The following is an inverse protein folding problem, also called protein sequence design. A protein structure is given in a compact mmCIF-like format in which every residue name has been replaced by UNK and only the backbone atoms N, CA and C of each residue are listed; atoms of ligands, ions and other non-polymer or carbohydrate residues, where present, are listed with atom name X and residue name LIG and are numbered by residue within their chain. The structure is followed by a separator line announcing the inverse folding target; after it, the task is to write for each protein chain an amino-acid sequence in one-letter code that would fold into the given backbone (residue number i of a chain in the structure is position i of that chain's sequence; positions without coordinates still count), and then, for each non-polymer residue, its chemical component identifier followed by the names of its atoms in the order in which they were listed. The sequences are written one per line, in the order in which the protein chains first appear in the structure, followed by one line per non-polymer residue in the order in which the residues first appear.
data_IF_016445276089
#
_entry.id   IF_016445276089
#
_cell.length_a   1.000
_cell.length_b   1.000
_cell.length_c   1.000
_cell.angle_alpha   90.00
_cell.angle_beta   90.00
_cell.angle_gamma   90.00
#
_symmetry.space_group_name_H-M   'P 1'
#
loop_
_entity.id
_entity.type
_entity.pdbx_description
1 polymer ?
#
# COMPACT_ATOMS: atom_id res chain seq x y z
N UNK A 1 4.36 1.75 25.99
CA UNK A 1 5.58 1.38 24.99
C UNK A 1 5.00 1.97 23.95
N UNK A 2 3.62 2.01 23.46
CA UNK A 2 2.34 2.49 22.34
C UNK A 2 2.19 3.75 22.92
N UNK A 3 2.31 4.24 24.05
CA UNK A 3 1.56 4.80 24.79
C UNK A 3 3.27 6.66 24.61
N UNK A 4 4.49 6.02 24.52
CA UNK A 4 5.28 6.50 24.91
C UNK A 4 6.20 6.65 23.18
N UNK A 5 5.78 6.09 22.62
CA UNK A 5 5.85 6.01 21.26
C UNK A 5 4.70 7.54 20.76
N UNK A 6 3.74 7.77 21.08
CA UNK A 6 2.92 8.54 20.85
C UNK A 6 3.13 10.03 21.35
N UNK A 7 3.94 9.81 22.70
CA UNK A 7 3.96 11.37 23.93
C UNK A 7 5.54 11.41 23.64
N UNK A 8 6.75 10.70 22.94
CA UNK A 8 7.99 11.26 22.68
C UNK A 8 8.24 10.78 21.03
N UNK A 9 7.38 10.36 20.01
CA UNK A 9 7.69 9.87 19.07
C UNK A 9 7.28 10.93 18.08
N UNK A 10 8.58 11.55 17.32
CA UNK A 10 8.51 12.17 16.47
C UNK A 10 7.50 12.50 15.63
N UNK A 11 6.86 13.50 15.15
CA UNK A 11 5.52 13.45 14.11
C UNK A 11 5.83 12.65 13.29
N UNK A 12 6.82 12.52 12.41
CA UNK A 12 7.54 11.46 11.78
C UNK A 12 7.29 10.35 11.63
N UNK A 13 7.21 9.24 13.17
CA UNK A 13 7.32 8.00 13.33
C UNK A 13 5.87 7.62 13.22
N UNK A 14 4.94 8.67 13.46
CA UNK A 14 3.12 8.28 13.33
C UNK A 14 2.89 8.34 11.81
N UNK A 15 3.52 9.54 10.89
CA UNK A 15 3.24 9.64 9.55
C UNK A 15 4.42 8.30 8.74
N UNK A 16 5.42 7.94 9.46
CA UNK A 16 5.88 6.38 8.58
C UNK A 16 4.81 5.38 8.49
N UNK A 17 4.50 4.80 10.19
CA UNK A 17 3.58 4.38 10.27
C UNK A 17 2.48 3.98 9.46
N UNK A 18 1.68 5.30 9.24
CA UNK A 18 0.75 5.68 8.31
C UNK A 18 0.71 5.17 6.44
N UNK A 19 2.19 5.60 6.48
CA UNK A 19 2.35 5.70 4.99
C UNK A 19 2.43 4.01 5.14
N UNK A 20 3.15 3.60 5.47
CA UNK A 20 3.76 1.76 5.56
C UNK A 20 2.51 1.22 5.87
N UNK A 21 1.73 1.59 6.41
CA UNK A 21 -0.14 0.64 6.68
C UNK A 21 -0.98 1.12 5.18
N UNK A 22 -0.58 2.21 4.66
CA UNK A 22 -1.68 2.37 3.54
C UNK A 22 -0.89 2.19 2.29
N UNK A 23 0.73 2.02 2.06
CA UNK A 23 1.53 1.12 0.87
C UNK A 23 1.16 -0.66 0.99
N UNK A 24 1.03 -0.88 1.97
CA UNK A 24 0.59 -2.51 2.47
C UNK A 24 -1.33 -2.83 2.02
N UNK A 25 -2.36 -1.84 2.79
CA UNK A 25 -3.61 -1.80 1.99
C UNK A 25 -3.50 -1.54 0.39
N UNK A 26 -2.51 -0.52 -0.15
CA UNK A 26 -3.19 -0.32 -1.53
C UNK A 26 -2.39 -1.33 -2.48
N UNK A 27 -1.69 -2.28 -2.39
CA UNK A 27 -0.92 -3.50 -2.76
C UNK A 27 -2.12 -4.27 -2.71
N UNK A 28 -2.70 -4.58 -1.40
CA UNK A 28 -3.60 -5.59 -1.20
C UNK A 28 -5.04 -5.24 -2.51
N UNK A 29 -5.45 -3.92 -2.18
CA UNK A 29 -6.60 -3.67 -2.96
C UNK A 29 -6.26 -3.55 -4.57
N UNK A 30 -4.81 -3.59 -5.17
CA UNK A 30 -4.37 -3.35 -6.82
C UNK A 30 -4.31 -4.87 -6.78
N UNK A 31 -3.97 -6.00 -5.97
CA UNK A 31 -4.44 -7.03 -6.61
C UNK A 31 -5.79 -7.89 -6.34
N UNK A 32 -6.49 -7.57 -5.45
CA UNK A 32 -8.11 -7.86 -5.59
C UNK A 32 -8.58 -7.26 -6.72
N UNK A 33 -8.54 -6.05 -7.07
CA UNK A 33 -9.12 -5.44 -8.56
C UNK A 33 -8.30 -6.45 -9.62
N UNK A 34 -7.26 -6.35 -9.94
CA UNK A 34 -6.52 -7.34 -10.92
C UNK A 34 -7.29 -8.61 -11.01
N UNK A 35 -7.82 -9.30 -9.98
CA UNK A 35 -8.47 -10.76 -9.80
C UNK A 35 -10.15 -10.67 -10.58
N UNK A 36 -10.50 -9.40 -10.06
CA UNK A 36 -11.61 -8.93 -9.96
C UNK A 36 -12.14 -8.68 -11.66
N UNK A 37 -11.40 -8.33 -12.53
CA UNK A 37 -11.16 -7.72 -13.17
C UNK A 37 -10.71 -9.04 -14.75
N UNK A 38 -9.77 -9.83 -14.15
CA UNK A 38 -9.69 -10.81 -14.59
C UNK A 38 -10.54 -11.65 -14.72
N UNK A 39 -11.68 -12.41 -13.69
CA UNK A 39 -12.89 -13.02 -13.51
C UNK A 39 -13.58 -12.46 -14.52
N UNK A 40 -13.67 -10.81 -14.45
CA UNK A 40 -15.12 -10.60 -15.44
C UNK A 40 -14.28 -10.56 -17.02
N UNK A 41 -13.02 -10.36 -17.32
CA UNK A 41 -12.80 -10.67 -18.75
C UNK A 41 -13.07 -12.28 -19.25
N UNK A 42 -12.66 -13.30 -18.25
CA UNK A 42 -13.45 -14.72 -18.95
C UNK A 42 -14.95 -14.73 -18.35
N UNK A 43 -15.88 -14.16 -17.67
CA UNK A 43 -16.84 -14.19 -17.93
C UNK A 43 -17.53 -13.64 -18.87
N UNK A 44 -16.70 -12.45 -19.51
CA UNK A 44 -17.47 -11.56 -20.33
C UNK A 44 -18.32 -12.56 -21.81
N UNK A 45 -18.35 -13.40 -22.06
CA UNK A 45 -18.32 -14.93 -23.01
C UNK A 45 -18.55 -13.97 -24.63
N UNK A 46 -17.63 -12.84 -25.16
CA UNK A 46 -17.76 -12.20 -26.08
C UNK A 46 -18.34 -11.06 -25.51
N UNK A 47 -18.83 -10.24 -24.75
CA UNK A 47 -19.54 -8.98 -24.66
C UNK A 47 -18.64 -8.04 -24.40
N UNK A 48 -18.76 -7.40 -26.10
CA UNK A 48 -17.42 -6.42 -26.00
C UNK A 48 -17.35 -5.49 -24.80
N UNK A 49 -18.86 -4.92 -24.23
CA UNK A 49 -18.90 -3.88 -22.97
C UNK A 49 -18.30 -4.28 -21.75
N UNK A 50 -18.52 -5.44 -21.38
CA UNK A 50 -18.19 -6.26 -20.18
C UNK A 50 -16.42 -6.82 -20.55
N UNK A 51 -15.86 -6.77 -21.74
CA UNK A 51 -14.15 -6.60 -21.89
C UNK A 51 -14.06 -5.53 -21.82
N UNK A 52 -14.37 -4.64 -22.45
CA UNK A 52 -13.61 -3.18 -22.34
C UNK A 52 -13.68 -2.90 -20.83
N UNK A 53 -15.13 -2.89 -19.59
CA UNK A 53 -14.64 -2.75 -18.59
C UNK A 53 -13.77 -3.25 -17.53
N UNK A 54 -13.44 -4.67 -18.01
CA UNK A 54 -12.98 -5.75 -17.38
C UNK A 54 -11.33 -5.30 -17.65
N UNK A 55 -11.34 -5.31 -18.99
CA UNK A 55 -9.59 -4.27 -19.22
C UNK A 55 -9.36 -2.92 -18.69
N UNK A 56 -10.52 -2.35 -18.76
CA UNK A 56 -10.56 -1.01 -17.84
C UNK A 56 -9.56 -1.46 -16.54
N UNK A 57 -10.74 -1.98 -15.53
CA UNK A 57 -10.26 -2.02 -14.31
C UNK A 57 -8.70 -2.73 -14.22
N UNK A 58 -8.58 -3.75 -15.08
CA UNK A 58 -7.25 -4.29 -14.76
C UNK A 58 -5.85 -2.62 -14.91
N UNK A 59 -6.52 -2.34 -16.12
CA UNK A 59 -5.43 -0.87 -16.78
C UNK A 59 -5.30 -0.42 -15.47
N UNK A 60 -5.96 0.11 -14.67
CA UNK A 60 -6.02 1.19 -13.73
C UNK A 60 -5.43 0.76 -12.48
N UNK A 61 -5.95 -0.84 -12.38
CA UNK A 61 -5.22 -1.55 -10.87
C UNK A 61 -3.78 -1.79 -11.33
N UNK A 62 -3.32 -1.94 -12.38
CA UNK A 62 -1.82 -2.01 -12.39
C UNK A 62 -1.45 -0.80 -12.88
N UNK A 63 -2.04 0.99 -13.08
CA UNK A 63 -1.15 1.99 -12.57
C UNK A 63 -1.43 2.30 -11.54
N UNK A 64 -2.17 1.64 -10.24
CA UNK A 64 -2.24 2.06 -8.95
C UNK A 64 -0.83 1.21 -8.37
N UNK A 65 -0.96 0.40 -8.83
CA UNK A 65 0.36 -0.64 -8.50
C UNK A 65 1.61 0.28 -8.57
N UNK A 66 1.85 0.66 -9.77
CA UNK A 66 2.68 1.39 -10.46
C UNK A 66 3.11 2.59 -9.67
N UNK A 67 1.94 3.64 -9.64
CA UNK A 67 1.87 4.55 -8.59
C UNK A 67 2.54 4.38 -6.77
N UNK A 68 1.85 3.19 -6.54
CA UNK A 68 2.22 2.51 -5.13
C UNK A 68 3.63 2.57 -5.16
N UNK A 69 4.33 1.93 -6.14
CA UNK A 69 5.95 1.91 -5.88
C UNK A 69 6.57 3.46 -6.28
N UNK A 70 6.07 4.21 -6.77
CA UNK A 70 6.50 5.30 -6.85
C UNK A 70 6.30 6.64 -5.81
N UNK A 71 5.49 5.82 -5.14
CA UNK A 71 5.36 7.05 -4.24
C UNK A 71 6.22 6.78 -2.63
N UNK A 72 6.64 5.15 -2.85
CA UNK A 72 7.39 4.80 -2.06
C UNK A 72 9.16 4.89 -1.84
N UNK A 73 8.94 5.59 -3.32
CA UNK A 73 10.59 5.52 -3.73
C UNK A 73 10.57 7.20 -3.44
N UNK A 74 9.56 8.11 -4.05
CA UNK A 74 9.09 9.75 -3.30
C UNK A 74 9.47 9.97 -1.66
N UNK A 75 8.86 9.40 -1.28
CA UNK A 75 8.96 9.22 0.29
C UNK A 75 10.52 8.87 0.68
N UNK A 76 10.62 7.97 0.62
CA UNK A 76 11.93 7.59 0.85
C UNK A 76 13.35 8.92 0.26
N UNK A 77 12.81 9.52 -0.25
CA UNK A 77 14.06 10.65 -1.28
C UNK A 77 13.65 11.89 -0.40
N UNK A 78 12.49 11.87 -0.17
CA UNK A 78 11.54 13.19 0.80
C UNK A 78 12.52 13.21 2.20
N UNK A 79 12.65 11.50 2.51
CA UNK A 79 12.93 11.45 3.84
C UNK A 79 14.80 11.71 4.08
N UNK A 80 15.27 11.42 2.82
CA UNK A 80 16.87 11.78 2.45
C UNK A 80 17.10 13.08 2.53
N UNK A 81 16.08 13.73 2.06
CA UNK A 81 16.89 15.14 2.01
C UNK A 81 16.31 16.01 3.19
N UNK A 82 15.44 15.59 4.08
CA UNK A 82 15.09 16.16 5.36
C UNK A 82 15.87 15.47 6.49
N UNK A 83 17.08 14.82 6.14
CA UNK A 83 17.75 14.33 7.31
C UNK A 83 17.21 13.51 7.95
N UNK A 84 15.74 13.43 7.85
CA UNK A 84 14.87 12.41 9.04
C UNK A 84 15.43 10.79 9.42
N UNK A 85 15.57 10.63 10.25
CA UNK A 85 16.07 8.76 10.05
C UNK A 85 14.68 7.94 10.12
N UNK A 86 14.16 8.71 8.88
CA UNK A 86 13.04 7.77 8.19
C UNK A 86 13.41 6.48 7.68
N UNK A 87 13.94 5.41 8.23
CA UNK A 87 14.56 4.02 7.64
C UNK A 87 13.13 3.33 6.48
N UNK A 88 12.73 4.11 5.81
CA UNK A 88 11.41 3.17 5.13
C UNK A 88 12.27 1.60 4.74
N UNK A 89 12.48 0.82 5.40
CA UNK A 89 13.25 -0.38 5.03
C UNK A 89 12.09 -1.26 5.00
N UNK A 90 11.85 -2.43 4.31
CA UNK A 90 11.22 -3.68 4.41
C UNK A 90 10.96 -4.01 5.67
N UNK A 91 11.99 -4.48 6.97
CA UNK A 91 12.09 -4.64 7.90
C UNK A 91 10.89 -3.90 8.34
N UNK A 92 10.64 -2.43 8.55
CA UNK A 92 9.52 -1.32 9.01
C UNK A 92 8.52 -2.11 8.86
N UNK A 93 8.63 -2.40 7.42
CA UNK A 93 7.11 -2.56 6.88
C UNK A 93 6.76 -3.85 7.17
N UNK A 94 7.51 -4.83 7.55
CA UNK A 94 7.19 -6.33 8.38
C UNK A 94 7.00 -5.92 9.75
N UNK A 95 7.77 -5.29 10.68
CA UNK A 95 7.84 -5.25 11.85
C UNK A 95 6.42 -4.47 12.46
N UNK A 96 6.00 -3.15 11.57
CA UNK A 96 4.84 -2.56 11.78
C UNK A 96 3.13 -3.93 11.61
N UNK A 97 3.35 -4.44 10.25
CA UNK A 97 2.60 -5.66 9.77
C UNK A 97 2.32 -6.24 11.44
N UNK A 98 3.20 -7.29 11.60
CA UNK A 98 3.37 -7.81 13.05
C UNK A 98 2.76 -7.65 13.97
N UNK A 99 3.59 -5.71 14.58
CA UNK A 99 2.74 -5.41 15.74
C UNK A 99 1.06 -5.16 15.12
N UNK A 100 0.56 -5.02 14.40
CA UNK A 100 -0.67 -4.31 14.10
C UNK A 100 -1.61 -5.85 14.15
N UNK A 101 -0.84 -6.88 13.87
CA UNK A 101 -1.67 -8.38 13.73
C UNK A 101 -1.79 -8.84 15.75
N UNK A 102 -0.35 -8.43 16.31
CA UNK A 102 -0.27 -8.89 17.37
C UNK A 102 -1.32 -7.88 18.84
N UNK A 103 -1.29 -6.43 18.01
CA UNK A 103 -2.75 -5.49 19.01
C UNK A 103 -4.18 -6.13 18.38
N UNK A 104 -4.58 -6.91 17.19
CA UNK A 104 -5.91 -6.95 16.59
C UNK A 104 -6.09 -8.55 17.12
N UNK A 105 -4.82 -9.34 17.83
CA UNK A 105 -5.19 -10.90 17.91
C UNK A 105 -5.46 -11.16 19.72
N UNK A 106 -4.70 -9.99 20.63
CA UNK A 106 -5.00 -9.29 22.09
C UNK A 106 -6.03 -9.03 22.35
#
# INVERSE_FOLDING_TARGET
MIRDLLENGSIVDIVATFIALAMITASILCLVFIIVGGITFILSAGNEEKIKKAVHTIRFAIIGLFVTFIAFFAVSWISKLLDIPFELSFSTIVTLMQEIFAAISS
#
